data_IF_942816624542
#
_entry.id   IF_942816624542
#
_cell.length_a   1.000
_cell.length_b   1.000
_cell.length_c   1.000
_cell.angle_alpha   90.00
_cell.angle_beta   90.00
_cell.angle_gamma   90.00
#
_symmetry.space_group_name_H-M   'P 1'
#
loop_
_entity.id
_entity.type
_entity.pdbx_description
1 polymer ?
#
# COMPACT_ATOMS: atom_id res chain seq x y z
N UNK A 1 -12.30 -7.31 -16.39
CA UNK A 1 -11.36 -7.22 -14.94
C UNK A 1 -11.41 -6.44 -14.50
N UNK A 2 -12.54 -6.87 -13.10
CA UNK A 2 -13.21 -6.26 -12.16
C UNK A 2 -12.55 -6.24 -10.79
N UNK A 3 -11.98 -5.62 -10.47
CA UNK A 3 -11.53 -5.90 -8.37
C UNK A 3 -12.20 -5.19 -7.97
N UNK A 4 -13.12 -6.08 -7.30
CA UNK A 4 -14.33 -5.30 -5.90
C UNK A 4 -13.76 -4.61 -4.89
N UNK A 5 -14.35 -3.78 -4.67
CA UNK A 5 -15.18 -2.62 -4.18
C UNK A 5 -14.44 -3.53 -2.10
N UNK A 6 -13.44 -2.67 -1.32
CA UNK A 6 -14.17 -2.49 -0.03
C UNK A 6 -13.77 -1.07 0.46
N UNK A 7 -14.32 -0.12 0.50
CA UNK A 7 -14.26 1.10 1.00
C UNK A 7 -14.04 0.35 2.80
N UNK A 8 -12.66 1.18 3.78
CA UNK A 8 -12.67 0.47 4.69
C UNK A 8 -12.77 2.05 5.60
N UNK A 9 -13.74 2.22 6.35
CA UNK A 9 -14.27 3.13 7.58
C UNK A 9 -13.23 2.87 8.45
N UNK A 10 -12.30 2.89 8.91
CA UNK A 10 -11.61 3.34 10.06
C UNK A 10 -10.96 4.86 10.68
N UNK A 11 -11.47 5.25 11.57
CA UNK A 11 -11.62 6.29 12.73
C UNK A 11 -10.02 6.24 12.82
N UNK A 12 -9.48 6.96 13.87
CA UNK A 12 -8.12 7.01 13.91
C UNK A 12 -6.96 6.21 14.67
N UNK A 13 -7.06 4.83 14.18
CA UNK A 13 -5.21 4.37 14.60
C UNK A 13 -4.08 5.19 13.27
N UNK A 14 -3.32 5.61 14.21
CA UNK A 14 -2.64 6.28 12.91
C UNK A 14 -2.14 5.11 12.49
N UNK A 15 -1.51 4.28 12.20
CA UNK A 15 -0.90 3.48 10.86
C UNK A 15 -1.63 3.23 9.75
N UNK A 16 -0.80 4.39 9.20
CA UNK A 16 -0.13 4.25 7.74
C UNK A 16 -0.64 2.75 7.69
N UNK A 17 -1.53 2.34 6.46
CA UNK A 17 -1.51 1.27 5.52
C UNK A 17 0.16 0.81 5.34
N UNK A 18 0.76 -0.45 5.16
CA UNK A 18 2.03 -0.83 4.98
C UNK A 18 2.06 -0.48 3.37
N UNK A 19 1.10 -0.47 2.46
CA UNK A 19 0.99 -0.37 1.26
C UNK A 19 0.92 1.43 0.52
N UNK A 20 0.27 2.15 1.30
CA UNK A 20 0.36 3.85 1.48
C UNK A 20 1.84 4.24 1.89
N UNK A 21 2.17 3.68 2.73
CA UNK A 21 3.69 3.75 3.24
C UNK A 21 4.46 3.52 2.11
N UNK A 22 4.25 2.68 1.47
CA UNK A 22 5.00 2.11 0.32
C UNK A 22 4.90 2.98 -0.69
N UNK A 23 3.46 3.74 -1.47
CA UNK A 23 2.98 4.35 -2.17
C UNK A 23 2.72 3.08 -3.19
N UNK A 24 2.42 2.12 -3.12
CA UNK A 24 1.98 1.12 -4.07
C UNK A 24 0.68 0.69 -3.78
N UNK A 25 0.02 -0.16 -4.65
CA UNK A 25 -1.24 -0.54 -5.00
C UNK A 25 -1.54 -1.87 -4.06
N UNK A 26 -2.69 -2.10 -3.08
CA UNK A 26 -2.34 -3.43 -2.04
C UNK A 26 -2.39 -5.30 -3.20
N UNK A 27 -2.53 -4.34 -4.65
CA UNK A 27 -1.90 -5.53 -5.42
C UNK A 27 -1.08 -5.19 -6.16
N UNK A 28 -0.07 -4.46 -5.37
CA UNK A 28 1.10 -4.21 -6.05
C UNK A 28 2.19 -5.91 -5.91
N UNK A 29 2.99 -6.25 -6.95
CA UNK A 29 3.91 -7.77 -6.94
C UNK A 29 4.83 -7.81 -5.55
N UNK A 30 5.44 -8.03 -5.38
CA UNK A 30 6.73 -8.59 -4.32
C UNK A 30 7.86 -7.21 -5.14
N UNK A 31 7.91 -7.35 -6.36
CA UNK A 31 9.00 -6.36 -7.22
C UNK A 31 8.71 -5.46 -6.88
N UNK A 32 7.39 -4.72 -7.11
CA UNK A 32 7.24 -3.07 -7.11
C UNK A 32 7.53 -2.54 -5.56
N UNK A 33 7.02 -4.12 -4.07
CA UNK A 33 7.20 -3.63 -2.70
C UNK A 33 8.66 -2.94 -2.54
N UNK A 34 9.79 -3.86 -3.29
CA UNK A 34 10.82 -3.87 -2.84
C UNK A 34 11.38 -2.79 -3.75
N UNK A 35 10.90 -2.53 -4.50
CA UNK A 35 11.38 -1.34 -5.27
C UNK A 35 10.85 0.32 -4.61
N UNK A 36 10.02 0.11 -4.00
CA UNK A 36 9.47 1.41 -3.48
C UNK A 36 9.87 1.10 -2.23
N UNK A 37 10.39 -0.24 -1.23
CA UNK A 37 10.95 0.19 -0.34
C UNK A 37 12.18 0.89 -0.22
N UNK A 38 13.17 0.43 -1.48
CA UNK A 38 14.70 0.93 -1.70
C UNK A 38 14.41 2.01 -2.15
N UNK A 39 13.28 2.88 -3.05
CA UNK A 39 13.50 4.37 -3.22
C UNK A 39 12.99 5.06 -2.12
N UNK A 40 12.51 4.47 -1.10
CA UNK A 40 11.83 5.55 0.12
C UNK A 40 13.14 5.57 1.28
N UNK A 41 14.16 4.32 1.25
CA UNK A 41 15.36 4.50 2.03
C UNK A 41 16.08 5.01 1.52
N UNK A 42 16.27 5.78 0.64
CA UNK A 42 17.30 6.80 -0.44
C UNK A 42 17.17 7.98 0.02
#
# INVERSE_FOLDING_TARGET
MGHSKKENTRAPAVRKDPYEVLGVSRDASEQEIKVAYRKLAL
#
